data_IF_033306834517
#
_entry.id   IF_033306834517
#
_cell.length_a   1.000
_cell.length_b   1.000
_cell.length_c   1.000
_cell.angle_alpha   90.00
_cell.angle_beta   90.00
_cell.angle_gamma   90.00
#
_symmetry.space_group_name_H-M   'P 1'
#
loop_
_entity.id
_entity.type
_entity.pdbx_description
1 polymer ?
#
# COMPACT_ATOMS: atom_id res chain seq x y z
N UNK A 1 -18.54 -28.40 10.60
CA UNK A 1 -17.57 -27.52 9.67
C UNK A 1 -18.34 -26.07 9.91
N UNK A 2 -17.11 -25.16 10.12
CA UNK A 2 -17.47 -23.51 9.91
C UNK A 2 -18.22 -22.80 8.62
N UNK A 3 -18.94 -22.12 8.02
CA UNK A 3 -19.11 -22.31 7.06
C UNK A 3 -18.10 -21.24 5.89
N UNK A 4 -17.84 -20.20 6.74
CA UNK A 4 -16.49 -19.99 5.92
C UNK A 4 -15.38 -20.43 5.67
N UNK A 5 -15.29 -21.79 6.03
CA UNK A 5 -14.25 -23.13 5.29
C UNK A 5 -14.68 -23.61 4.63
N UNK A 6 -16.38 -24.20 4.77
CA UNK A 6 -17.29 -24.37 3.72
C UNK A 6 -17.20 -23.66 2.13
N UNK A 7 -17.46 -22.24 2.38
CA UNK A 7 -17.32 -21.26 1.43
C UNK A 7 -16.24 -21.41 0.67
N UNK A 8 -14.85 -21.05 0.86
CA UNK A 8 -13.85 -21.09 1.10
C UNK A 8 -12.99 -22.58 0.00
N UNK A 9 -13.63 -23.54 0.37
CA UNK A 9 -13.39 -24.97 -0.26
C UNK A 9 -14.34 -25.05 -1.39
N UNK A 10 -15.41 -24.60 -1.34
CA UNK A 10 -15.74 -24.41 -2.57
C UNK A 10 -15.69 -23.49 -3.34
N UNK A 11 -14.86 -22.61 -3.32
CA UNK A 11 -14.41 -21.64 -4.30
C UNK A 11 -13.26 -21.96 -5.01
N UNK A 12 -12.55 -23.16 -4.37
CA UNK A 12 -11.46 -23.46 -4.26
C UNK A 12 -11.50 -25.06 -5.73
N UNK A 13 -12.64 -25.48 -5.84
CA UNK A 13 -13.10 -26.41 -6.63
C UNK A 13 -12.56 -26.09 -7.91
N UNK A 14 -11.76 -26.82 -9.01
CA UNK A 14 -12.09 -26.39 -10.69
C UNK A 14 -13.27 -26.37 -10.88
N UNK A 15 -14.52 -26.79 -10.39
CA UNK A 15 -15.71 -26.95 -10.73
C UNK A 15 -16.82 -26.60 -9.53
N UNK A 16 -17.34 -25.64 -8.83
CA UNK A 16 -18.35 -25.57 -8.29
C UNK A 16 -19.07 -26.42 -7.97
N UNK A 17 -19.52 -26.58 -9.48
CA UNK A 17 -21.14 -27.48 -9.69
C UNK A 17 -20.95 -29.06 -9.35
N UNK A 18 -19.55 -29.66 -9.19
CA UNK A 18 -19.53 -31.11 -8.59
C UNK A 18 -18.50 -30.72 -7.20
N UNK A 19 -19.53 -30.45 -5.94
CA UNK A 19 -19.32 -30.79 -4.70
C UNK A 19 -19.03 -32.11 -3.87
N UNK A 20 -17.68 -32.01 -3.55
CA UNK A 20 -17.41 -33.84 -2.95
C UNK A 20 -18.00 -34.00 -1.69
N UNK A 21 -18.49 -35.10 -1.71
CA UNK A 21 -19.02 -35.38 -0.71
C UNK A 21 -18.71 -34.80 0.68
N UNK A 22 -17.55 -34.74 1.45
CA UNK A 22 -17.45 -34.34 2.49
C UNK A 22 -18.24 -32.49 2.52
N UNK A 23 -18.17 -31.68 1.53
CA UNK A 23 -19.10 -30.34 1.42
C UNK A 23 -20.20 -30.61 1.35
N UNK A 24 -20.71 -31.53 0.18
CA UNK A 24 -21.98 -31.88 0.18
C UNK A 24 -23.15 -32.13 1.64
N UNK A 25 -22.49 -32.75 2.33
CA UNK A 25 -23.38 -32.94 3.69
C UNK A 25 -23.53 -31.64 4.39
N UNK A 26 -22.77 -30.61 4.77
CA UNK A 26 -22.81 -29.50 5.16
C UNK A 26 -23.32 -28.22 4.10
N UNK A 27 -23.73 -28.36 2.83
CA UNK A 27 -24.22 -27.84 2.01
C UNK A 27 -26.21 -28.05 2.13
N UNK A 28 -26.18 -29.41 2.22
CA UNK A 28 -27.72 -29.78 2.08
C UNK A 28 -28.21 -29.29 3.60
N UNK A 29 -27.25 -29.08 4.75
CA UNK A 29 -27.51 -29.03 5.88
C UNK A 29 -28.17 -27.29 6.12
N UNK A 30 -27.30 -26.71 5.57
CA UNK A 30 -27.13 -25.06 5.67
C UNK A 30 -27.15 -24.65 4.65
N UNK A 31 -28.74 -23.62 4.86
CA UNK A 31 -29.27 -22.62 3.69
C UNK A 31 -28.16 -21.62 3.22
N UNK A 32 -27.71 -21.07 3.82
CA UNK A 32 -26.17 -20.08 3.32
C UNK A 32 -25.60 -20.28 2.52
N UNK A 33 -24.59 -22.05 2.84
CA UNK A 33 -23.83 -22.51 2.43
C UNK A 33 -24.25 -23.23 0.79
N UNK A 34 -25.99 -23.21 1.03
CA UNK A 34 -26.50 -23.55 -0.23
C UNK A 34 -26.90 -22.23 -1.10
N UNK A 35 -27.17 -21.37 -0.71
CA UNK A 35 -27.33 -20.72 -1.46
C UNK A 35 -26.13 -19.64 -2.33
N UNK A 36 -24.95 -19.76 -1.41
CA UNK A 36 -22.93 -19.38 -2.09
C UNK A 36 -23.03 -20.59 -3.00
N UNK A 37 -23.19 -21.94 -2.91
CA UNK A 37 -23.05 -22.94 -4.01
C UNK A 37 -23.45 -22.99 -5.16
N UNK A 38 -25.18 -22.22 -5.23
CA UNK A 38 -25.50 -22.06 -6.32
C UNK A 38 -25.40 -20.95 -6.85
N UNK A 39 -24.64 -19.63 -5.94
CA UNK A 39 -23.51 -18.32 -6.59
C UNK A 39 -22.86 -18.75 -7.17
N UNK A 40 -21.75 -19.80 -7.07
CA UNK A 40 -20.66 -19.88 -7.18
C UNK A 40 -20.49 -20.54 -8.47
N UNK A 41 -21.94 -22.05 -8.92
CA UNK A 41 -22.10 -22.49 -9.49
C UNK A 41 -22.79 -21.91 -11.07
N UNK A 42 -23.95 -20.40 -10.65
CA UNK A 42 -23.97 -19.76 -11.91
C UNK A 42 -22.76 -18.50 -12.26
N UNK A 43 -21.94 -18.23 -11.39
CA UNK A 43 -20.50 -17.56 -12.05
C UNK A 43 -20.08 -18.65 -12.92
N UNK A 44 -19.64 -19.76 -12.93
CA UNK A 44 -18.85 -20.27 -13.40
C UNK A 44 -19.81 -20.55 -14.71
N UNK A 45 -20.80 -20.90 -14.56
CA UNK A 45 -21.85 -21.09 -16.41
C UNK A 45 -21.96 -19.80 -16.87
N UNK A 46 -21.83 -18.15 -16.16
CA UNK A 46 -21.81 -17.20 -17.21
C UNK A 46 -20.16 -17.00 -17.88
N UNK A 47 -18.97 -17.76 -16.70
CA UNK A 47 -17.96 -17.48 -17.37
C UNK A 47 -17.54 -18.72 -18.64
N UNK A 48 -18.37 -19.55 -18.62
CA UNK A 48 -18.40 -20.81 -19.92
C UNK A 48 -19.27 -19.79 -21.04
N UNK A 49 -20.09 -19.12 -20.88
CA UNK A 49 -20.46 -18.34 -21.63
C UNK A 49 -20.08 -17.25 -22.48
N UNK A 50 -18.90 -16.44 -21.65
CA UNK A 50 -17.90 -15.31 -22.47
C UNK A 50 -17.52 -16.04 -23.53
N UNK A 51 -17.52 -15.31 -24.75
CA UNK A 51 -16.86 -15.70 -25.86
C UNK A 51 -15.10 -15.10 -25.64
N UNK A 52 -14.63 -16.26 -25.21
CA UNK A 52 -13.18 -16.05 -25.81
C UNK A 52 -12.57 -15.72 -27.35
N UNK A 53 -12.32 -14.52 -27.66
CA UNK A 53 -12.02 -14.61 -29.29
C UNK A 53 -11.06 -15.57 -29.29
N UNK A 54 -10.94 -15.99 -30.69
CA UNK A 54 -10.33 -17.61 -31.17
C UNK A 54 -9.00 -16.23 -31.24
N UNK A 55 -7.27 -17.36 -30.58
CA UNK A 55 -6.10 -16.68 -30.64
C UNK A 55 -6.13 -16.34 -32.21
N UNK A 56 -5.22 -15.16 -32.05
CA UNK A 56 -4.68 -15.05 -33.49
C UNK A 56 -3.83 -16.11 -34.33
N UNK A 57 -4.18 -16.86 -35.16
CA UNK A 57 -3.26 -18.22 -35.33
C UNK A 57 -1.90 -17.89 -35.78
N UNK A 58 -1.33 -16.56 -35.77
CA UNK A 58 -0.31 -16.23 -36.09
C UNK A 58 0.37 -15.95 -34.89
N UNK A 59 -0.38 -15.36 -33.65
CA UNK A 59 0.53 -15.02 -32.12
C UNK A 59 0.79 -16.75 -31.45
N UNK A 60 -0.10 -17.62 -31.47
CA UNK A 60 0.72 -18.63 -30.68
C UNK A 60 1.65 -18.95 -31.32
N UNK A 61 1.79 -19.55 -32.37
CA UNK A 61 3.13 -19.69 -33.39
C UNK A 61 4.18 -18.63 -32.61
N UNK A 62 3.53 -16.87 -33.45
CA UNK A 62 4.83 -16.13 -32.64
C UNK A 62 5.37 -16.53 -30.99
N UNK A 63 4.61 -16.55 -30.51
CA UNK A 63 4.73 -17.01 -28.71
C UNK A 63 5.70 -17.84 -28.70
N UNK A 64 5.08 -18.99 -29.19
CA UNK A 64 5.90 -20.47 -29.04
C UNK A 64 7.30 -20.05 -29.80
N UNK A 65 7.97 -19.45 -30.82
CA UNK A 65 8.72 -19.19 -31.08
C UNK A 65 9.75 -18.49 -30.14
N UNK A 66 8.86 -17.49 -29.76
CA UNK A 66 9.66 -17.15 -28.67
C UNK A 66 10.17 -17.49 -27.44
N UNK A 67 9.16 -18.41 -27.05
CA UNK A 67 9.32 -19.29 -25.71
C UNK A 67 10.79 -19.93 -26.48
N UNK A 68 10.78 -20.79 -27.27
CA UNK A 68 11.33 -21.68 -27.49
C UNK A 68 13.33 -20.50 -28.45
N UNK A 69 12.71 -19.93 -28.48
CA UNK A 69 14.27 -18.75 -29.22
C UNK A 69 14.52 -18.36 -27.47
N UNK A 70 13.56 -18.17 -26.37
CA UNK A 70 14.29 -17.73 -24.67
C UNK A 70 15.28 -19.35 -24.69
N UNK A 71 16.27 -19.19 -24.67
CA UNK A 71 16.73 -19.94 -23.96
C UNK A 71 16.27 -20.50 -22.49
N UNK A 72 16.34 -21.81 -22.06
CA UNK A 72 15.86 -21.86 -20.75
C UNK A 72 16.75 -20.92 -19.88
N UNK A 73 15.34 -20.05 -19.13
CA UNK A 73 16.08 -18.64 -17.75
C UNK A 73 15.70 -19.90 -16.67
N UNK A 74 17.08 -20.74 -16.82
CA UNK A 74 16.84 -21.89 -15.36
C UNK A 74 17.65 -19.89 -14.40
N UNK A 75 16.47 -19.43 -14.04
CA UNK A 75 16.93 -18.46 -12.43
C UNK A 75 16.89 -20.25 -11.86
N UNK A 76 18.57 -20.05 -11.41
CA UNK A 76 18.89 -20.42 -10.67
C UNK A 76 18.06 -19.98 -9.15
N UNK A 77 17.23 -20.68 -8.58
CA UNK A 77 16.59 -20.53 -7.65
C UNK A 77 17.67 -20.24 -6.25
N UNK A 78 18.06 -18.60 -6.24
CA UNK A 78 19.03 -18.40 -5.53
C UNK A 78 19.06 -19.45 -3.91
N UNK A 79 20.24 -20.02 -4.09
CA UNK A 79 19.27 -20.86 -2.57
C UNK A 79 19.62 -20.24 -0.96
N UNK A 80 18.55 -20.55 -0.48
CA UNK A 80 18.22 -19.42 0.91
C UNK A 80 19.54 -19.62 1.03
N UNK A 81 20.21 -17.97 1.52
CA UNK A 81 21.69 -17.87 2.11
C UNK A 81 21.48 -18.51 3.77
N UNK A 82 22.50 -19.70 4.02
CA UNK A 82 22.59 -20.39 4.90
C UNK A 82 22.54 -18.73 5.94
N UNK A 83 21.81 -18.87 7.13
CA UNK A 83 21.65 -18.15 8.30
C UNK A 83 23.14 -17.61 8.86
N UNK A 84 23.68 -16.82 9.27
CA UNK A 84 24.65 -16.19 9.84
C UNK A 84 24.60 -17.16 11.37
N UNK A 85 25.22 -18.34 11.73
CA UNK A 85 24.87 -18.48 13.08
C UNK A 85 26.05 -17.75 13.44
N UNK A 86 25.15 -16.56 14.49
CA UNK A 86 26.07 -15.80 15.30
C UNK A 86 27.00 -16.39 16.48
N UNK A 87 28.30 -16.71 16.32
CA UNK A 87 29.65 -17.05 17.15
C UNK A 87 29.49 -16.45 18.56
N UNK A 88 29.75 -17.03 19.53
CA UNK A 88 29.91 -16.34 20.59
C UNK A 88 30.79 -15.59 21.02
N UNK A 89 31.17 -15.20 20.33
CA UNK A 89 32.83 -14.26 20.41
C UNK A 89 32.53 -12.83 20.70
N UNK A 90 30.92 -12.34 19.75
CA UNK A 90 30.90 -11.00 20.04
C UNK A 90 30.11 -10.07 21.36
N UNK A 91 29.70 -10.97 22.90
CA UNK A 91 29.31 -10.72 23.55
C UNK A 91 30.55 -10.54 24.66
N UNK A 92 31.74 -10.46 23.83
CA UNK A 92 33.08 -9.53 25.37
C UNK A 92 33.81 -8.47 25.11
N UNK A 93 32.70 -7.29 23.54
CA UNK A 93 33.14 -6.29 23.89
C UNK A 93 32.72 -4.96 24.04
N UNK A 94 31.02 -5.56 25.18
CA UNK A 94 30.73 -4.19 25.76
C UNK A 94 31.01 -4.23 27.18
N UNK A 95 32.36 -4.71 27.30
CA UNK A 95 32.20 -4.88 28.89
C UNK A 95 32.97 -3.98 29.63
N UNK A 96 33.08 -2.90 29.35
CA UNK A 96 33.74 -1.41 30.27
C UNK A 96 32.91 -0.16 30.51
N UNK A 97 31.76 0.11 29.85
CA UNK A 97 31.12 1.32 30.04
C UNK A 97 29.58 1.29 29.61
N UNK A 98 29.11 0.48 30.03
CA UNK A 98 27.64 -0.10 29.75
C UNK A 98 26.41 0.62 30.99
N UNK A 99 27.12 0.81 31.94
CA UNK A 99 26.09 0.85 33.19
C UNK A 99 25.04 2.06 32.91
N UNK A 100 24.90 3.19 32.23
CA UNK A 100 23.97 4.32 31.81
C UNK A 100 23.37 4.36 30.43
N UNK A 101 23.73 3.65 29.36
CA UNK A 101 23.32 3.86 27.84
C UNK A 101 22.76 2.87 27.63
N UNK A 102 23.07 1.33 28.59
CA UNK A 102 22.44 0.10 27.76
C UNK A 102 20.71 -0.36 28.08
N UNK A 103 20.45 0.64 29.36
CA UNK A 103 18.94 0.58 29.39
C UNK A 103 17.92 1.32 28.58
N UNK A 104 18.02 1.78 27.78
CA UNK A 104 17.39 2.61 26.80
C UNK A 104 17.40 2.27 25.20
N UNK A 105 18.67 1.96 24.70
CA UNK A 105 18.97 1.30 23.57
C UNK A 105 17.68 0.05 23.98
N UNK A 106 17.77 -0.42 24.65
CA UNK A 106 17.52 -2.24 25.07
C UNK A 106 15.76 -2.22 25.47
N UNK A 107 15.28 -0.80 25.58
CA UNK A 107 13.80 -0.99 26.02
C UNK A 107 13.29 0.20 25.43
N UNK A 108 14.04 0.49 23.90
CA UNK A 108 13.64 0.78 22.60
C UNK A 108 13.60 -0.13 21.37
N UNK A 109 14.32 -1.22 21.79
CA UNK A 109 14.56 -2.16 20.54
C UNK A 109 13.44 -3.60 21.54
N UNK A 110 13.16 -3.22 22.81
CA UNK A 110 11.83 -4.31 22.78
C UNK A 110 10.95 -3.50 22.45
N UNK A 111 10.58 -2.21 22.76
CA UNK A 111 9.29 -1.76 22.16
C UNK A 111 9.26 -2.17 20.64
N UNK A 112 10.42 -1.04 20.13
CA UNK A 112 10.13 -1.77 18.82
C UNK A 112 9.88 -3.25 17.93
N UNK A 113 10.55 -3.93 18.79
CA UNK A 113 10.40 -5.42 18.49
C UNK A 113 9.22 -6.13 19.09
N UNK A 114 8.80 -5.59 20.27
CA UNK A 114 7.13 -5.93 20.68
C UNK A 114 6.29 -5.25 19.47
N UNK A 115 6.33 -3.88 19.14
CA UNK A 115 5.52 -3.45 18.30
C UNK A 115 5.45 -4.32 17.05
N UNK A 116 6.69 -5.03 16.01
CA UNK A 116 6.74 -5.54 15.46
C UNK A 116 6.01 -6.95 15.36
N UNK A 117 6.12 -7.50 16.24
CA UNK A 117 5.44 -8.51 17.04
C UNK A 117 3.79 -8.43 17.24
N UNK A 118 3.03 -7.39 17.45
CA UNK A 118 1.86 -7.34 17.85
C UNK A 118 1.07 -6.56 16.71
N UNK A 119 2.02 -5.48 16.24
CA UNK A 119 1.28 -4.49 15.11
C UNK A 119 0.92 -4.69 13.68
N UNK A 120 1.44 -6.08 13.57
CA UNK A 120 0.92 -6.90 12.19
C UNK A 120 0.03 -7.76 12.22
N UNK A 121 -0.71 -8.34 12.83
CA UNK A 121 -1.70 -9.33 13.41
C UNK A 121 -3.64 -8.54 13.20
N UNK A 122 -2.86 -8.55 11.61
CA UNK A 122 -4.74 -8.31 11.13
C UNK A 122 -4.89 -9.88 10.31
N UNK A 123 -6.77 -9.88 11.19
CA UNK A 123 -6.71 -11.41 10.74
C UNK A 123 -7.02 -11.72 9.97
N UNK A 124 -6.04 -12.66 9.48
CA UNK A 124 -5.68 -13.11 7.86
C UNK A 124 -6.70 -12.85 6.81
N UNK A 125 -6.61 -11.85 6.23
CA UNK A 125 -7.03 -12.13 4.89
C UNK A 125 -6.00 -12.84 4.08
N UNK A 126 -6.99 -13.96 3.65
CA UNK A 126 -6.25 -14.52 2.64
C UNK A 126 -5.83 -14.18 1.08
N UNK A 127 -4.53 -13.87 0.97
CA UNK A 127 -4.23 -13.33 -0.56
C UNK A 127 -4.31 -14.04 -1.25
N UNK A 128 -5.71 -13.83 -1.73
CA UNK A 128 -6.05 -14.20 -3.21
C UNK A 128 -5.01 -13.30 -3.99
N UNK A 129 -4.11 -13.89 -4.82
CA UNK A 129 -3.20 -14.01 -5.97
C UNK A 129 -4.54 -13.16 -7.08
N UNK A 130 -4.56 -12.16 -7.10
CA UNK A 130 -4.94 -10.96 -8.34
C UNK A 130 -3.88 -10.56 -7.85
N UNK A 131 -3.62 -11.07 -9.69
CA UNK A 131 -2.23 -10.62 -10.84
C UNK A 131 -2.44 -9.01 -11.28
N UNK A 132 -3.71 -8.53 -10.57
CA UNK A 132 -4.02 -7.24 -11.26
C UNK A 132 -3.17 -6.28 -10.22
N UNK A 133 -1.88 -5.88 -10.42
CA UNK A 133 -1.14 -5.16 -9.70
C UNK A 133 -1.86 -3.83 -9.51
N UNK A 134 -2.04 -3.42 -8.38
CA UNK A 134 -2.81 -2.12 -8.16
C UNK A 134 -2.11 -0.44 -8.92
N UNK A 135 -2.37 0.11 -9.94
CA UNK A 135 -1.56 1.36 -10.64
C UNK A 135 -0.80 2.18 -9.16
N UNK A 136 -1.76 2.45 -7.80
CA UNK A 136 -1.07 2.65 -7.16
C UNK A 136 -0.41 2.46 -6.48
N UNK A 137 0.00 1.05 -6.07
CA UNK A 137 1.10 0.30 -5.73
C UNK A 137 2.39 0.40 -6.46
N UNK A 138 2.37 0.35 -7.86
CA UNK A 138 3.66 1.06 -8.63
C UNK A 138 3.96 2.35 -8.36
N UNK A 139 3.27 2.97 -8.44
CA UNK A 139 3.25 4.30 -8.18
C UNK A 139 3.96 4.83 -6.86
N UNK A 140 3.47 3.79 -6.09
CA UNK A 140 4.34 4.17 -4.76
C UNK A 140 5.73 3.76 -4.59
N UNK A 141 6.05 2.33 -5.03
CA UNK A 141 7.00 1.78 -5.21
C UNK A 141 8.12 2.62 -5.93
N UNK A 142 7.30 3.36 -7.42
CA UNK A 142 8.48 3.88 -8.41
C UNK A 142 8.50 4.95 -7.38
N UNK A 143 7.88 5.72 -6.17
CA UNK A 143 8.03 6.95 -5.49
C UNK A 143 8.81 6.47 -4.35
N UNK A 144 9.07 5.48 -3.79
CA UNK A 144 10.18 4.85 -2.74
C UNK A 144 11.75 4.88 -3.40
N UNK A 145 11.80 4.32 -4.56
CA UNK A 145 13.33 4.17 -5.27
C UNK A 145 13.17 5.09 -5.57
N UNK A 146 12.54 6.26 -6.18
CA UNK A 146 13.00 7.96 -6.66
C UNK A 146 13.22 8.48 -5.05
N UNK A 147 12.69 8.05 -3.67
CA UNK A 147 13.09 9.06 -2.51
C UNK A 147 14.76 8.23 -2.47
N UNK A 148 14.79 6.83 -2.49
CA UNK A 148 15.90 5.98 -1.96
C UNK A 148 17.33 7.29 -3.05
N UNK A 149 16.89 7.85 -4.18
CA UNK A 149 17.75 7.87 -4.88
C UNK A 149 18.15 9.60 -5.30
N UNK A 150 16.86 10.26 -4.63
CA UNK A 150 16.91 11.62 -4.33
C UNK A 150 18.01 12.23 -3.12
N UNK A 151 19.43 12.81 -3.95
CA UNK A 151 20.14 13.30 -3.26
C UNK A 151 20.40 14.66 -2.49
N UNK A 152 19.43 15.28 -2.38
CA UNK A 152 18.84 16.30 -1.92
C UNK A 152 17.77 16.47 -1.20
N UNK A 153 17.95 17.36 -0.31
CA UNK A 153 16.57 17.51 0.31
C UNK A 153 15.74 18.33 -0.86
N UNK A 154 15.77 19.08 -1.32
CA UNK A 154 14.93 19.68 -2.07
C UNK A 154 13.65 18.28 -3.27
N UNK A 155 14.81 17.71 -3.68
CA UNK A 155 14.51 16.22 -4.43
C UNK A 155 13.75 15.33 -3.64
N UNK A 156 14.20 15.40 -2.60
CA UNK A 156 13.17 14.46 -1.39
C UNK A 156 12.07 15.01 -1.49
N UNK A 157 11.56 16.31 -0.93
CA UNK A 157 10.21 17.21 -1.03
C UNK A 157 9.65 16.94 -2.15
N UNK A 158 10.15 17.03 -3.57
CA UNK A 158 9.58 16.55 -4.79
C UNK A 158 8.71 15.58 -5.02
N UNK A 159 9.70 14.17 -4.36
CA UNK A 159 9.18 12.99 -4.67
C UNK A 159 7.91 12.78 -3.53
N UNK A 160 8.11 13.61 -2.53
CA UNK A 160 7.18 13.51 -1.12
C UNK A 160 5.71 13.98 -1.71
N UNK A 161 6.00 15.09 -2.24
CA UNK A 161 4.98 15.87 -2.57
C UNK A 161 4.04 14.63 -4.12
N UNK A 162 4.76 14.40 -4.67
CA UNK A 162 4.50 13.74 -5.92
C UNK A 162 3.54 12.53 -5.30
N UNK A 163 4.24 11.88 -4.08
CA UNK A 163 3.46 10.72 -3.63
C UNK A 163 2.00 11.25 -3.17
N UNK A 164 2.32 12.13 -2.49
CA UNK A 164 0.84 12.78 -1.52
C UNK A 164 0.01 13.09 -2.80
N UNK A 165 0.04 13.84 -3.95
CA UNK A 165 -0.67 14.04 -5.13
C UNK A 165 -1.20 12.26 -6.02
N UNK A 166 0.26 11.78 -5.96
CA UNK A 166 -0.63 10.14 -6.58
C UNK A 166 -1.41 9.55 -5.39
N UNK A 167 -1.57 9.77 -3.96
CA UNK A 167 -2.35 9.32 -3.26
C UNK A 167 -3.67 9.69 -3.31
N UNK A 168 -3.61 11.01 -3.48
CA UNK A 168 -4.62 11.71 -3.06
C UNK A 168 -5.81 12.30 -4.47
N UNK A 169 -4.90 11.33 -5.53
CA UNK A 169 -5.94 11.51 -6.93
C UNK A 169 -6.29 10.06 -6.95
N UNK A 170 -5.82 9.23 -6.59
CA UNK A 170 -6.33 7.76 -6.49
C UNK A 170 -7.83 8.05 -5.68
N UNK A 171 -7.50 8.60 -4.18
CA UNK A 171 -8.75 8.32 -3.84
C UNK A 171 -9.53 9.38 -4.10
N UNK A 172 -9.46 10.81 -4.48
CA UNK A 172 -10.75 10.72 -5.05
C UNK A 172 -11.44 10.57 -6.56
N UNK A 173 -10.36 9.15 -6.98
CA UNK A 173 -10.79 8.31 -7.98
C UNK A 173 -11.77 7.22 -7.33
N UNK A 174 -11.34 6.86 -6.55
CA UNK A 174 -11.94 5.63 -5.15
C UNK A 174 -13.32 5.94 -4.48
N UNK A 175 -13.44 7.30 -4.29
CA UNK A 175 -14.56 7.91 -3.69
C UNK A 175 -16.00 7.24 -4.08
N UNK A 176 -15.86 7.05 -5.08
CA UNK A 176 -17.33 6.54 -5.40
C UNK A 176 -17.76 5.03 -5.37
N UNK A 177 -16.35 4.12 -5.52
CA UNK A 177 -16.23 2.59 -5.94
C UNK A 177 -15.75 1.62 -4.85
N UNK A 178 -14.98 2.68 -4.14
CA UNK A 178 -13.89 1.83 -2.84
C UNK A 178 -15.21 1.91 -1.31
N UNK A 179 -14.90 1.39 -0.08
CA UNK A 179 -15.31 1.45 0.89
C UNK A 179 -14.91 2.51 1.91
N UNK A 180 -15.98 3.15 2.74
CA UNK A 180 -15.49 3.89 3.44
C UNK A 180 -14.26 3.58 4.05
N UNK A 181 -14.02 2.11 4.84
CA UNK A 181 -12.85 1.94 5.15
C UNK A 181 -11.68 2.41 4.54
N UNK A 182 -11.75 1.69 3.14
CA UNK A 182 -10.55 1.97 2.33
C UNK A 182 -10.05 3.29 2.08
N UNK A 183 -11.19 3.99 2.06
CA UNK A 183 -10.76 5.17 2.27
C UNK A 183 -10.46 5.96 3.08
N UNK A 184 -11.04 5.58 4.31
CA UNK A 184 -10.19 5.62 5.51
C UNK A 184 -8.85 5.66 5.86
N UNK A 185 -8.37 4.33 5.31
CA UNK A 185 -6.78 3.86 4.99
C UNK A 185 -5.88 5.32 4.36
N UNK A 186 -6.82 5.28 2.76
CA UNK A 186 -6.14 6.30 2.28
C UNK A 186 -5.88 7.97 2.72
N UNK A 187 -6.70 7.97 3.07
CA UNK A 187 -6.43 9.69 4.07
C UNK A 187 -5.90 9.79 5.13
N UNK A 188 -5.47 8.19 5.73
CA UNK A 188 -4.08 7.88 6.75
C UNK A 188 -3.30 8.04 6.14
N UNK A 189 -2.77 7.48 4.65
CA UNK A 189 -1.70 7.45 4.24
C UNK A 189 -1.12 8.82 4.04
N UNK A 190 -2.33 9.45 3.40
CA UNK A 190 -2.01 10.85 2.93
C UNK A 190 -1.70 11.75 4.15
N UNK A 191 -2.82 11.64 5.03
CA UNK A 191 -2.33 12.83 5.87
C UNK A 191 -0.70 12.54 6.99
N UNK A 192 -0.41 11.11 6.45
CA UNK A 192 1.46 11.06 7.29
C UNK A 192 2.03 11.49 6.31
N UNK A 193 2.22 11.27 4.67
CA UNK A 193 2.69 12.16 4.08
C UNK A 193 3.48 13.31 4.23
N UNK A 194 1.72 14.26 4.47
CA UNK A 194 2.10 15.87 4.92
C UNK A 194 2.55 16.15 6.16
N UNK A 195 2.13 15.32 7.16
CA UNK A 195 2.21 15.68 8.57
C UNK A 195 4.13 14.95 8.85
N UNK A 196 4.54 13.64 8.54
CA UNK A 196 5.65 13.46 8.94
C UNK A 196 6.87 13.29 7.91
N UNK A 197 5.97 13.54 6.86
CA UNK A 197 7.33 13.68 5.44
C UNK A 197 7.57 15.29 5.27
N UNK A 198 6.45 15.63 4.45
CA UNK A 198 6.86 16.79 3.61
C UNK A 198 6.68 18.36 5.09
N UNK A 199 6.52 18.65 5.77
CA UNK A 199 6.16 19.30 6.46
C UNK A 199 7.77 19.47 7.69
N UNK A 200 8.26 18.12 7.97
CA UNK A 200 9.58 18.17 8.68
C UNK A 200 11.08 18.08 7.64
N UNK A 201 10.53 17.82 6.41
CA UNK A 201 11.89 17.93 5.47
C UNK A 201 11.59 19.67 4.90
N UNK A 202 10.57 20.18 4.94
CA UNK A 202 10.42 21.18 4.32
C UNK A 202 10.97 22.00 5.67
N UNK A 203 10.96 22.12 7.19
CA UNK A 203 11.58 22.62 7.96
C UNK A 203 13.37 22.32 8.29
N UNK A 204 13.88 21.42 8.10
CA UNK A 204 14.97 21.11 7.51
C UNK A 204 15.43 21.30 6.40
N UNK A 205 14.84 21.67 5.76
CA UNK A 205 16.09 22.35 4.38
C UNK A 205 16.92 23.15 4.95
N UNK A 206 18.57 22.91 4.23
CA UNK A 206 19.88 23.36 4.73
C UNK A 206 19.65 24.78 4.94
N UNK A 207 20.81 24.95 5.67
CA UNK A 207 20.66 26.65 5.96
C UNK A 207 21.35 27.63 4.81
N UNK A 208 22.11 26.63 4.44
CA UNK A 208 23.03 27.24 3.06
C UNK A 208 22.23 27.73 1.84
N UNK A 209 20.84 26.85 1.73
CA UNK A 209 19.95 26.93 0.75
C UNK A 209 20.26 28.82 0.80
N UNK A 210 20.18 29.38 -0.93
CA UNK A 210 19.47 30.62 -0.56
C UNK A 210 18.07 30.83 -0.07
N UNK A 211 17.95 31.84 0.97
CA UNK A 211 16.50 32.40 1.23
C UNK A 211 15.78 32.59 0.70
N UNK A 212 16.19 33.01 -0.69
CA UNK A 212 14.78 33.29 -1.36
C UNK A 212 14.34 31.69 -2.44
N UNK A 213 15.30 31.05 -2.52
CA UNK A 213 15.12 29.13 -3.07
C UNK A 213 14.09 28.70 -2.23
N UNK A 214 14.70 28.69 -0.85
CA UNK A 214 14.09 28.00 0.42
C UNK A 214 12.34 28.73 0.71
N UNK A 215 12.13 29.74 0.09
CA UNK A 215 10.66 30.31 0.29
C UNK A 215 10.30 30.06 -0.86
N UNK A 216 10.46 30.12 -2.37
CA UNK A 216 10.20 29.87 -3.35
C UNK A 216 9.54 28.36 -3.39
N UNK A 217 10.41 27.44 -2.66
CA UNK A 217 10.05 25.82 -2.85
C UNK A 217 9.02 25.47 -1.93
N UNK A 218 9.30 26.15 -0.85
CA UNK A 218 8.07 26.27 0.45
C UNK A 218 6.40 26.69 0.35
N UNK A 219 7.28 28.07 -0.46
CA UNK A 219 5.37 28.78 -1.07
C UNK A 219 4.98 27.90 -2.05
N UNK A 220 5.49 26.81 -3.45
CA UNK A 220 5.38 26.43 -3.87
C UNK A 220 4.37 25.00 -3.27
N UNK A 221 5.15 24.52 -2.30
CA UNK A 221 4.53 23.47 -1.76
C UNK A 221 3.21 23.76 -0.90
N UNK A 222 3.28 24.73 -0.65
CA UNK A 222 2.22 25.52 0.17
C UNK A 222 0.81 25.83 -0.52
N UNK A 223 1.02 25.82 -1.52
CA UNK A 223 -0.08 26.62 -2.34
C UNK A 223 -0.63 25.12 -3.33
N UNK A 224 0.55 24.18 -3.57
CA UNK A 224 0.05 22.65 -4.11
C UNK A 224 -1.01 22.22 -2.92
N UNK A 225 -0.67 22.20 -1.61
CA UNK A 225 -1.57 21.73 -1.06
C UNK A 225 -2.52 22.66 -0.08
N UNK A 226 -2.59 23.61 -0.71
CA UNK A 226 -4.11 24.43 -0.68
C UNK A 226 -5.09 24.15 -1.73
N UNK A 227 -4.70 24.20 -3.21
CA UNK A 227 -5.04 23.07 -4.22
C UNK A 227 -5.79 22.44 -3.54
N UNK A 228 -5.04 21.16 -3.16
CA UNK A 228 -5.51 19.78 -3.08
C UNK A 228 -6.71 19.72 -2.01
N UNK A 229 -6.81 20.81 -0.65
CA UNK A 229 -7.16 20.83 0.03
C UNK A 229 -8.82 21.23 -0.54
N UNK A 230 -9.15 22.35 -1.14
CA UNK A 230 -9.62 22.71 -2.10
C UNK A 230 -10.71 21.98 -3.14
N UNK A 231 -9.80 20.97 -3.69
CA UNK A 231 -10.33 20.11 -4.44
C UNK A 231 -11.00 18.83 -3.43
N UNK A 232 -10.38 18.09 -2.51
CA UNK A 232 -11.14 17.13 -1.58
C UNK A 232 -12.17 17.64 -1.17
N UNK A 233 -12.48 18.98 -0.89
CA UNK A 233 -13.31 19.23 -0.06
C UNK A 233 -14.48 19.44 -1.45
N UNK A 234 -14.28 19.48 -2.44
CA UNK A 234 -15.22 19.73 -3.56
C UNK A 234 -16.09 18.15 -4.04
N UNK A 235 -15.07 17.26 -3.79
CA UNK A 235 -15.06 15.98 -4.09
C UNK A 235 -16.04 15.28 -2.99
N UNK A 236 -15.24 16.02 -1.82
CA UNK A 236 -15.97 15.35 -0.65
C UNK A 236 -17.74 16.08 -0.56
N UNK A 237 -18.43 16.94 -1.13
CA UNK A 237 -19.30 17.86 -1.41
C UNK A 237 -20.19 16.89 -2.46
N UNK A 238 -19.63 15.66 -3.35
CA UNK A 238 -20.37 15.15 -4.43
C UNK A 238 -20.36 13.41 -3.90
N UNK A 239 -19.27 13.66 -2.57
CA UNK A 239 -19.26 11.69 -3.22
C UNK A 239 -20.52 11.18 -2.17
N UNK A 240 -21.00 9.95 -2.26
CA UNK A 240 -21.22 9.56 -0.78
C UNK A 240 -21.05 9.30 0.51
N UNK A 241 -21.88 9.49 1.48
CA UNK A 241 -21.52 9.62 2.80
C UNK A 241 -20.81 9.22 3.82
N UNK A 242 -20.20 7.71 3.42
CA UNK A 242 -19.45 7.07 3.78
C UNK A 242 -17.57 7.64 3.29
N UNK A 243 -17.76 8.01 2.36
CA UNK A 243 -16.45 8.24 1.57
C UNK A 243 -16.27 9.89 2.04
N UNK A 244 -17.06 10.53 2.10
CA UNK A 244 -17.11 12.54 2.26
C UNK A 244 -16.25 12.43 4.32
N UNK A 245 -16.07 11.40 5.21
CA UNK A 245 -15.42 12.21 5.91
C UNK A 245 -14.02 12.01 6.06
N UNK A 246 -13.49 10.33 4.92
CA UNK A 246 -12.31 10.52 4.49
C UNK A 246 -11.35 11.62 3.85
N UNK A 247 -12.50 11.97 2.99
CA UNK A 247 -11.74 13.21 1.55
C UNK A 247 -11.94 14.63 2.76
N UNK A 248 -12.78 14.82 3.65
CA UNK A 248 -12.65 16.34 4.32
C UNK A 248 -11.12 15.81 5.95
N UNK A 249 -10.97 14.74 5.97
CA UNK A 249 -9.88 14.80 6.52
C UNK A 249 -9.11 14.77 5.56
N UNK A 250 -8.33 14.86 4.60
CA UNK A 250 -7.32 14.97 3.78
C UNK A 250 -7.12 16.20 3.16
N UNK A 251 -8.47 16.77 3.35
CA UNK A 251 -8.64 18.22 2.90
C UNK A 251 -7.94 18.77 4.53
N UNK A 252 -8.49 18.87 5.75
CA UNK A 252 -8.18 19.42 6.71
C UNK A 252 -6.39 18.97 6.90
N UNK A 253 -5.86 17.77 6.76
CA UNK A 253 -4.33 17.20 6.53
C UNK A 253 -3.76 18.10 5.55
N UNK A 254 -4.40 18.76 4.34
CA UNK A 254 -3.32 19.84 3.27
C UNK A 254 -3.78 21.36 3.73
N UNK A 255 -4.34 21.53 4.26
CA UNK A 255 -4.61 22.65 5.22
C UNK A 255 -3.86 23.14 6.47
N UNK A 256 -3.98 21.73 7.34
CA UNK A 256 -2.64 21.88 8.31
C UNK A 256 -1.09 21.91 7.80
N UNK A 257 -0.91 20.87 6.87
CA UNK A 257 0.36 21.09 6.53
C UNK A 257 0.51 22.46 5.79
N UNK A 258 -0.43 23.38 4.98
CA UNK A 258 -0.22 24.22 4.17
C UNK A 258 0.28 25.33 5.37
N UNK A 259 -0.67 25.95 6.32
CA UNK A 259 -0.04 26.37 7.42
C UNK A 259 1.28 26.32 8.04
N UNK A 260 1.56 25.02 8.22
CA UNK A 260 2.97 24.91 8.98
C UNK A 260 3.91 24.74 8.49
N UNK A 261 3.54 24.83 6.54
CA UNK A 261 4.94 25.50 5.70
C UNK A 261 4.90 26.76 5.86
N UNK A 262 3.99 27.44 5.63
CA UNK A 262 3.98 28.70 5.65
C UNK A 262 4.84 29.33 6.91
N UNK A 263 4.41 29.06 8.11
CA UNK A 263 4.97 29.24 9.12
C UNK A 263 6.63 28.81 9.57
N UNK A 264 7.19 27.88 8.84
CA UNK A 264 8.45 27.90 8.15
C UNK A 264 9.00 28.39 6.91
N UNK A 265 8.26 29.20 6.41
CA UNK A 265 9.15 30.16 5.51
C UNK A 265 10.27 30.99 5.84
N UNK A 266 11.23 31.64 5.72
CA UNK A 266 12.20 32.48 6.37
C UNK A 266 11.32 34.05 5.93
N UNK A 267 10.74 34.50 7.17
CA UNK A 267 9.87 35.91 7.61
C UNK A 267 8.54 35.36 8.14
N UNK A 268 8.32 33.73 7.91
CA UNK A 268 7.02 33.57 9.24
C UNK A 268 7.27 34.39 10.37
N UNK A 269 6.39 34.96 10.86
CA UNK A 269 6.46 35.46 12.56
C UNK A 269 5.47 34.86 13.04
#
# INVERSE_FOLDING_TARGET
MKCQAVQNQILALPDPRELPPALRSHVLACAACQAWARQAARLEGLLEQMFVPPAPAEKKEALLGELMAADPVIRSMATPATRPTFGPAAVRFLGRNASYVGGLAAAVLVAFGAYLLVGNRSPGTKETALTHKHPLLEKLVARDVAMARADTPAKQLEVLTGMADDIASDTRGMARLASGAELKQMAGWYEKVVAEGIVPQARGLPTEMPAADKARLIDGLAAKLDAEAVEAEKVAREAPPDAQTALKRMADAARDGEKLLRAAAPGGK
#
